data_IF_532596991265
#
_entry.id   IF_532596991265
#
_cell.length_a   1.000
_cell.length_b   1.000
_cell.length_c   1.000
_cell.angle_alpha   90.00
_cell.angle_beta   90.00
_cell.angle_gamma   90.00
#
_symmetry.space_group_name_H-M   'P 1'
#
loop_
_entity.id
_entity.type
_entity.pdbx_description
1 polymer ?
#
# COMPACT_ATOMS: atom_id res chain seq x y z
N UNK A 1 -1.03 11.86 3.77
CA UNK A 1 -0.62 10.51 3.55
C UNK A 1 -1.41 10.07 2.26
N UNK A 2 -0.22 9.31 1.75
CA UNK A 2 -0.49 8.49 0.41
C UNK A 2 -0.55 6.98 1.06
N UNK A 3 -1.71 6.18 0.72
CA UNK A 3 -1.94 4.90 0.99
C UNK A 3 -1.80 4.26 -0.50
N UNK A 4 -0.78 2.74 -0.59
CA UNK A 4 -0.92 2.32 -1.77
C UNK A 4 -1.06 0.93 -1.57
N UNK A 5 -2.08 0.53 -2.11
CA UNK A 5 -2.78 -1.10 -1.98
C UNK A 5 -2.12 -1.87 -3.11
N UNK A 6 -1.59 -2.88 -2.86
CA UNK A 6 -1.40 -4.17 -3.55
C UNK A 6 -3.01 -4.61 -4.24
N UNK A 7 -2.83 -4.88 -5.55
CA UNK A 7 -4.02 -5.51 -6.30
C UNK A 7 -3.47 -6.25 -6.97
N UNK A 8 -2.39 -7.36 -6.56
CA UNK A 8 -1.63 -8.50 -7.69
C UNK A 8 -2.95 -9.76 -7.40
N UNK A 9 -2.78 -10.22 -8.15
CA UNK A 9 -3.51 -11.88 -8.26
C UNK A 9 -3.40 -13.02 -6.71
N UNK A 10 -2.14 -12.19 -6.21
CA UNK A 10 -2.59 -13.18 -4.90
C UNK A 10 -3.22 -12.74 -3.78
N UNK A 11 -3.90 -11.62 -4.25
CA UNK A 11 -5.21 -10.69 -3.32
C UNK A 11 -6.40 -11.42 -3.74
N UNK A 12 -6.53 -12.37 -4.69
CA UNK A 12 -7.85 -13.00 -4.97
C UNK A 12 -7.81 -14.87 -4.24
N UNK A 13 -6.66 -14.68 -3.49
CA UNK A 13 -6.52 -15.94 -2.61
C UNK A 13 -7.77 -15.74 -1.07
N UNK A 14 -8.63 -17.05 -0.98
CA UNK A 14 -8.95 -16.70 0.07
C UNK A 14 -8.74 -16.87 1.43
N UNK A 15 -9.32 -16.30 2.19
CA UNK A 15 -8.85 -16.52 3.59
C UNK A 15 -10.03 -17.26 4.27
N UNK A 16 -11.30 -17.13 3.97
CA UNK A 16 -12.21 -18.45 4.64
C UNK A 16 -13.09 -18.54 3.64
N UNK A 17 -14.15 -19.17 3.42
CA UNK A 17 -15.40 -19.59 2.87
C UNK A 17 -15.98 -18.15 2.16
N UNK A 18 -16.01 -17.07 2.65
CA UNK A 18 -16.71 -15.77 2.63
C UNK A 18 -16.06 -14.78 1.83
N UNK A 19 -14.77 -14.95 2.21
CA UNK A 19 -13.92 -13.95 1.96
C UNK A 19 -12.85 -13.97 1.45
N UNK A 20 -12.39 -12.96 0.31
CA UNK A 20 -10.73 -12.87 -0.51
C UNK A 20 -10.13 -11.61 0.22
N UNK A 21 -8.78 -12.18 0.26
CA UNK A 21 -7.87 -10.79 0.52
C UNK A 21 -8.27 -9.92 -0.03
N UNK A 22 -9.29 -9.86 -0.98
CA UNK A 22 -9.08 -8.18 -2.10
C UNK A 22 -10.24 -7.23 -0.95
N UNK A 23 -11.42 -8.48 -0.29
CA UNK A 23 -12.12 -7.97 0.08
C UNK A 23 -12.12 -7.02 1.18
N UNK A 24 -10.98 -7.94 2.17
CA UNK A 24 -10.16 -7.17 3.17
C UNK A 24 -9.43 -6.02 2.59
N UNK A 25 -9.04 -5.61 1.97
CA UNK A 25 -8.03 -4.67 1.55
C UNK A 25 -9.55 -3.52 1.08
N UNK A 26 -10.34 -3.85 0.29
CA UNK A 26 -11.15 -3.08 -0.54
C UNK A 26 -12.00 -2.12 1.08
N UNK A 27 -12.45 -2.89 2.15
CA UNK A 27 -13.02 -2.31 3.38
C UNK A 27 -12.27 -1.80 4.02
N UNK A 28 -10.56 -1.99 4.47
CA UNK A 28 -9.55 -1.34 4.64
C UNK A 28 -9.36 0.09 4.46
N UNK A 29 -9.45 0.23 2.57
CA UNK A 29 -9.68 1.17 2.45
C UNK A 29 -10.49 2.42 2.37
N UNK A 30 -11.87 1.42 2.55
CA UNK A 30 -13.06 2.13 2.93
C UNK A 30 -12.96 2.69 4.41
N UNK A 31 -13.09 2.24 5.23
CA UNK A 31 -12.67 2.59 6.26
C UNK A 31 -11.71 3.64 6.91
N UNK A 32 -10.72 3.47 6.27
CA UNK A 32 -9.34 4.33 6.35
C UNK A 32 -9.85 5.40 5.64
N UNK A 33 -10.61 5.62 4.59
CA UNK A 33 -10.88 6.85 3.98
C UNK A 33 -11.81 7.48 4.71
N UNK A 34 -12.94 6.78 5.17
CA UNK A 34 -13.72 8.03 6.25
C UNK A 34 -13.21 8.26 7.53
N UNK A 35 -12.40 7.29 8.37
CA UNK A 35 -11.48 7.68 9.32
C UNK A 35 -10.54 9.16 9.14
N UNK A 36 -9.95 9.06 7.96
CA UNK A 36 -9.15 10.31 7.78
C UNK A 36 -10.35 11.76 6.94
N UNK A 37 -11.20 11.43 6.75
CA UNK A 37 -12.00 12.57 6.05
C UNK A 37 -12.93 12.93 7.21
N UNK A 38 -12.86 11.94 8.26
CA UNK A 38 -13.90 12.54 9.43
C UNK A 38 -12.85 13.62 10.10
N UNK A 39 -11.47 13.35 10.59
CA UNK A 39 -10.03 14.43 10.77
C UNK A 39 -10.14 15.21 10.11
N UNK A 40 -9.99 15.35 8.90
CA UNK A 40 -10.14 16.35 7.69
C UNK A 40 -8.05 16.62 7.46
N UNK A 41 -7.89 15.06 7.20
CA UNK A 41 -6.45 14.29 7.25
C UNK A 41 -6.25 14.81 5.54
N UNK A 42 -4.95 15.71 4.98
CA UNK A 42 -4.93 15.67 3.79
C UNK A 42 -4.39 13.57 3.24
N UNK A 43 -5.14 13.36 2.32
CA UNK A 43 -4.54 12.01 1.96
C UNK A 43 -4.98 11.43 0.10
N UNK A 44 -4.75 10.77 0.01
CA UNK A 44 -4.48 9.78 -1.17
C UNK A 44 -4.48 8.90 -1.53
N UNK A 45 -5.48 7.88 -2.15
CA UNK A 45 -5.59 6.44 -2.26
C UNK A 45 -5.41 5.73 -3.30
N UNK A 46 -4.24 4.74 -3.85
CA UNK A 46 -3.88 4.46 -5.00
C UNK A 46 -3.80 2.67 -4.99
N UNK A 47 -4.08 1.99 -5.77
CA UNK A 47 -4.11 0.54 -5.73
C UNK A 47 -2.86 0.40 -6.99
N UNK A 48 -1.95 -0.39 -6.88
CA UNK A 48 -1.04 -0.92 -8.12
C UNK A 48 -1.24 -2.00 -8.45
N UNK A 49 -0.66 -2.41 -9.28
CA UNK A 49 -0.26 -4.03 -10.18
C UNK A 49 0.62 -3.81 -11.26
N UNK A 50 1.23 -4.82 -11.77
CA UNK A 50 2.38 -5.04 -12.75
C UNK A 50 1.98 -5.90 -13.69
N UNK A 51 2.28 -5.69 -14.72
CA UNK A 51 2.47 -6.95 -16.12
C UNK A 51 3.89 -6.41 -16.66
N UNK A 52 5.29 -7.24 -16.29
CA UNK A 52 6.47 -6.74 -16.33
C UNK A 52 6.85 -5.03 -16.48
N UNK A 53 7.99 -4.90 -16.43
CA UNK A 53 8.56 -3.29 -16.24
C UNK A 53 7.77 -2.75 -17.02
N UNK A 54 7.30 -2.88 -18.05
CA UNK A 54 6.55 -2.18 -19.18
C UNK A 54 5.41 -1.82 -18.94
N UNK A 55 5.02 -2.35 -18.08
CA UNK A 55 2.98 -2.43 -17.49
C UNK A 55 3.20 -2.19 -16.04
N UNK A 56 3.57 -0.73 -15.64
CA UNK A 56 3.44 -0.84 -14.17
C UNK A 56 2.01 -0.48 -13.71
N UNK A 57 0.97 -0.58 -13.50
CA UNK A 57 -0.61 0.08 -12.86
C UNK A 57 -0.30 0.85 -11.61
N UNK A 58 -0.65 2.26 -11.38
CA UNK A 58 -1.22 2.88 -10.75
C UNK A 58 -2.75 3.32 -10.99
N UNK A 59 -3.50 2.64 -10.23
CA UNK A 59 -5.13 3.75 -10.12
C UNK A 59 -4.97 4.06 -9.15
N UNK A 60 -5.34 5.14 -9.57
CA UNK A 60 -6.10 6.34 -8.76
C UNK A 60 -7.51 6.09 -8.66
N UNK A 61 -7.48 6.15 -6.75
CA UNK A 61 -8.91 5.90 -6.16
C UNK A 61 -8.97 6.89 -5.81
N UNK A 62 -8.54 8.04 -4.95
CA UNK A 62 -8.36 9.01 -4.61
C UNK A 62 -7.18 9.84 -4.82
N UNK A 63 -7.33 11.20 -5.22
CA UNK A 63 -5.98 12.10 -5.43
C UNK A 63 -6.24 12.88 -4.39
N UNK A 64 -4.96 13.95 -3.71
CA UNK A 64 -5.15 15.06 -3.14
C UNK A 64 -6.08 15.93 -3.07
N UNK A 65 -5.95 15.66 -4.42
CA UNK A 65 -7.36 17.04 -4.81
C UNK A 65 -8.98 16.64 -4.92
N UNK A 66 -8.86 15.87 -4.30
CA UNK A 66 -10.53 15.52 -4.34
C UNK A 66 -11.10 15.12 -3.23
N UNK A 67 -12.21 15.98 -3.05
CA UNK A 67 -13.06 14.99 -1.62
C UNK A 67 -13.23 13.65 -1.56
N UNK A 68 -13.19 13.15 -1.09
CA UNK A 68 -13.49 11.63 -0.12
C UNK A 68 -15.27 11.87 -0.26
N UNK A 69 -15.65 11.15 -1.68
CA UNK A 69 -17.12 11.27 -2.20
C UNK A 69 -17.69 9.59 -2.22
N UNK A 70 -18.43 9.55 -2.70
CA UNK A 70 -19.51 8.25 -3.05
C UNK A 70 -18.79 7.62 -4.37
N UNK A 71 -18.09 8.71 -4.85
CA UNK A 71 -17.27 8.30 -6.42
C UNK A 71 -16.68 7.65 -6.18
N UNK A 72 -15.41 7.66 -4.98
CA UNK A 72 -13.96 7.39 -4.29
C UNK A 72 -14.77 6.04 -4.05
N UNK A 73 -15.66 6.17 -2.92
CA UNK A 73 -16.23 4.40 -2.74
C UNK A 73 -16.60 3.31 -3.69
N UNK A 74 -17.26 4.18 -4.71
CA UNK A 74 -17.67 2.94 -5.52
C UNK A 74 -16.14 2.76 -6.22
N UNK A 75 -15.01 3.44 -6.66
CA UNK A 75 -14.14 2.94 -7.35
C UNK A 75 -13.42 1.92 -6.16
N UNK A 76 -13.36 2.11 -5.42
CA UNK A 76 -12.93 1.16 -4.33
C UNK A 76 -13.33 -0.09 -4.29
N UNK A 77 -15.43 -0.14 -4.22
CA UNK A 77 -15.56 -1.52 -4.47
C UNK A 77 -15.66 -1.89 -5.56
N UNK A 78 -15.38 -1.04 -6.53
CA UNK A 78 -14.90 -1.65 -7.80
C UNK A 78 -13.17 -2.53 -8.18
N UNK A 79 -12.49 -2.71 -7.12
CA UNK A 79 -11.22 -2.94 -6.87
C UNK A 79 -11.73 -4.53 -7.43
N UNK A 80 -10.37 -5.07 -8.44
CA UNK A 80 -10.23 -6.20 -8.65
C UNK A 80 -8.66 -6.84 -8.52
N UNK A 81 -8.56 -7.93 -8.20
CA UNK A 81 -6.83 -8.48 -7.90
C UNK A 81 -6.37 -8.64 -9.69
N UNK A 82 -5.75 -8.74 -9.84
CA UNK A 82 -4.90 -8.80 -11.33
C UNK A 82 -3.35 -8.84 -11.44
N UNK A 83 -2.55 -9.49 -12.02
CA UNK A 83 -1.10 -9.21 -12.65
C UNK A 83 -0.65 -9.42 -11.30
N UNK A 84 0.53 -8.51 -11.13
CA UNK A 84 1.83 -9.32 -10.34
C UNK A 84 2.40 -8.18 -9.50
N UNK A 85 3.43 -8.01 -9.09
CA UNK A 85 3.76 -7.14 -7.53
C UNK A 85 5.06 -6.40 -7.66
N UNK A 86 5.36 -5.27 -8.65
CA UNK A 86 6.17 -4.56 -8.98
C UNK A 86 6.60 -3.41 -7.96
N UNK A 87 6.57 -3.27 -6.55
CA UNK A 87 6.89 -2.51 -5.74
C UNK A 87 7.44 -1.39 -6.03
N UNK A 88 8.96 -1.55 -6.23
CA UNK A 88 9.87 -0.57 -6.32
C UNK A 88 9.20 0.79 -7.13
N UNK A 89 8.71 -0.21 -8.46
CA UNK A 89 8.07 0.84 -9.38
C UNK A 89 6.81 1.63 -8.62
N UNK A 90 6.13 1.09 -8.65
CA UNK A 90 5.05 1.67 -7.54
C UNK A 90 5.26 2.79 -6.20
N UNK A 91 6.36 2.51 -5.37
CA UNK A 91 6.90 2.85 -4.09
C UNK A 91 7.57 4.49 -4.86
N UNK A 92 8.46 4.70 -6.07
CA UNK A 92 8.81 5.74 -6.69
C UNK A 92 7.91 6.68 -7.24
N UNK A 93 6.71 5.94 -8.03
CA UNK A 93 5.57 6.79 -8.67
C UNK A 93 4.74 7.77 -7.55
N UNK A 94 4.71 6.71 -5.97
CA UNK A 94 3.69 7.22 -4.89
C UNK A 94 4.75 8.09 -4.18
N UNK A 95 6.17 8.04 -4.12
CA UNK A 95 6.99 9.28 -3.65
C UNK A 95 7.17 10.56 -4.38
N UNK A 96 6.93 10.55 -5.77
CA UNK A 96 6.78 11.67 -6.58
C UNK A 96 5.45 11.91 -6.38
N UNK A 97 4.45 11.44 -6.30
CA UNK A 97 3.31 12.18 -5.94
C UNK A 97 3.14 12.93 -4.59
N UNK A 98 3.56 12.39 -3.65
CA UNK A 98 3.98 12.95 -2.37
C UNK A 98 5.00 13.86 -2.39
N UNK A 99 6.08 14.08 -2.99
CA UNK A 99 6.47 15.02 -3.35
C UNK A 99 6.41 16.35 -3.33
N UNK A 100 5.42 15.87 -4.34
CA UNK A 100 4.48 17.76 -4.71
C UNK A 100 3.57 18.15 -4.14
N UNK A 101 3.23 17.59 -2.73
CA UNK A 101 2.45 18.35 -1.37
C UNK A 101 3.38 18.73 -0.56
N UNK A 102 3.00 20.11 0.07
CA UNK A 102 3.26 20.98 0.76
C UNK A 102 3.64 20.62 2.23
N UNK A 103 2.79 19.04 2.25
CA UNK A 103 3.14 19.32 3.97
C UNK A 103 4.23 18.86 4.38
N UNK A 104 4.95 19.14 5.79
CA UNK A 104 6.36 18.95 6.30
C UNK A 104 6.30 17.51 6.72
N UNK A 105 5.28 16.48 7.33
CA UNK A 105 5.29 14.85 7.32
C UNK A 105 4.48 14.38 6.21
N UNK A 106 4.95 13.58 5.57
CA UNK A 106 4.55 12.39 4.16
C UNK A 106 4.52 11.30 4.38
N UNK A 107 4.03 10.60 5.03
CA UNK A 107 4.07 9.27 5.18
C UNK A 107 3.12 8.42 3.92
N UNK A 108 3.59 7.75 3.36
CA UNK A 108 3.55 6.43 2.11
C UNK A 108 3.16 5.22 3.20
N UNK A 109 1.83 5.03 3.40
CA UNK A 109 1.74 3.67 3.87
C UNK A 109 1.75 2.37 2.47
N UNK A 110 2.28 1.62 2.69
CA UNK A 110 2.29 -0.05 1.14
C UNK A 110 1.64 -1.12 2.41
N UNK A 111 0.38 -1.16 1.49
CA UNK A 111 -0.74 -2.61 2.20
C UNK A 111 -0.32 -3.27 1.22
N UNK A 112 -0.14 -4.84 1.44
CA UNK A 112 0.48 -5.49 0.91
C UNK A 112 0.37 -7.12 1.24
N UNK A 113 0.34 -8.10 0.28
CA UNK A 113 0.11 -9.60 0.71
C UNK A 113 1.01 -10.54 0.41
N UNK A 114 1.90 -9.79 -0.46
CA UNK A 114 3.10 -10.79 -0.47
C UNK A 114 4.18 -10.02 -0.76
N UNK A 115 5.67 -10.94 -1.03
CA UNK A 115 6.96 -10.46 -1.97
C UNK A 115 6.46 -9.79 -3.23
N UNK A 116 7.44 -9.08 -3.30
CA UNK A 116 7.79 -8.33 -4.91
C UNK A 116 8.04 -9.40 -6.11
N UNK A 117 7.05 -9.48 -6.48
CA UNK A 117 7.36 -10.79 -8.03
C UNK A 117 6.55 -9.94 -9.39
N UNK A 118 7.11 -10.49 -10.37
CA UNK A 118 6.91 -10.28 -11.40
C UNK A 118 7.46 -11.53 -12.97
N UNK A 119 6.52 -11.32 -14.01
CA UNK A 119 7.04 -12.29 -14.56
C UNK A 119 8.59 -12.12 -15.40
N UNK A 120 9.03 -11.01 -15.57
CA UNK A 120 10.70 -10.53 -16.39
C UNK A 120 11.69 -10.60 -15.05
N UNK A 121 11.76 -11.49 -14.37
CA UNK A 121 12.57 -12.13 -13.51
C UNK A 121 12.48 -11.17 -12.51
N UNK A 122 11.99 -9.85 -11.94
CA UNK A 122 11.74 -9.55 -10.93
C UNK A 122 10.83 -10.27 -9.88
N UNK A 123 11.90 -11.34 -9.63
CA UNK A 123 11.58 -12.47 -8.26
C UNK A 123 12.69 -12.17 -7.12
N UNK A 124 12.52 -12.94 -6.08
CA UNK A 124 13.64 -13.24 -5.12
C UNK A 124 14.35 -12.23 -4.43
N UNK A 125 15.80 -11.71 -5.21
CA UNK A 125 16.73 -11.32 -4.24
C UNK A 125 16.14 -9.63 -5.23
N UNK A 126 16.33 -9.68 -6.58
CA UNK A 126 16.15 -8.59 -7.52
C UNK A 126 14.78 -7.71 -7.04
N UNK A 127 13.32 -8.20 -6.69
CA UNK A 127 11.93 -7.53 -6.60
C UNK A 127 12.40 -6.99 -5.08
N UNK A 128 13.25 -7.80 -4.19
CA UNK A 128 13.41 -7.81 -2.69
C UNK A 128 14.69 -6.19 -2.58
N UNK A 129 15.71 -6.08 -3.40
CA UNK A 129 16.47 -5.05 -3.73
C UNK A 129 16.21 -3.80 -4.33
N UNK A 130 15.18 -4.11 -5.61
CA UNK A 130 14.36 -2.88 -6.13
C UNK A 130 13.65 -1.97 -5.13
N UNK A 131 13.12 -2.75 -4.46
CA UNK A 131 12.25 -2.48 -3.66
C UNK A 131 12.84 -2.00 -2.43
N UNK A 132 13.65 -2.27 -1.56
CA UNK A 132 14.40 -1.90 -0.68
C UNK A 132 15.37 -0.40 -1.65
N UNK A 133 15.82 0.10 -2.69
CA UNK A 133 16.22 1.29 -2.77
C UNK A 133 15.62 2.25 -3.22
N UNK A 134 13.98 1.78 -3.52
CA UNK A 134 12.99 2.77 -3.66
C UNK A 134 12.07 3.27 -2.02
N UNK A 135 12.67 2.45 -1.24
CA UNK A 135 12.36 2.78 -0.18
C UNK A 135 13.33 4.13 0.49
N UNK A 136 14.69 3.76 0.11
CA UNK A 136 15.76 3.93 0.49
C UNK A 136 15.68 5.77 -0.02
N UNK A 137 15.31 5.94 -1.70
CA UNK A 137 14.94 6.97 -2.37
C UNK A 137 13.53 7.48 -1.59
N UNK A 138 12.39 7.15 -1.32
CA UNK A 138 11.80 7.75 -0.60
C UNK A 138 12.05 8.97 0.70
N UNK A 139 13.14 7.87 1.76
CA UNK A 139 13.59 8.23 2.98
C UNK A 139 14.41 9.51 2.80
N UNK A 140 14.90 9.41 1.50
CA UNK A 140 15.96 10.51 1.32
C UNK A 140 15.36 11.99 0.92
N UNK A 141 13.69 11.89 -0.26
CA UNK A 141 13.44 12.90 0.49
C UNK A 141 12.50 13.39 1.37
N UNK A 142 12.51 12.73 2.14
CA UNK A 142 11.83 13.18 3.52
C UNK A 142 10.59 12.34 3.95
N UNK A 143 10.25 11.61 2.98
CA UNK A 143 9.09 10.32 3.24
C UNK A 143 9.30 9.34 4.13
N UNK A 144 8.25 9.08 4.98
CA UNK A 144 8.11 7.86 5.96
C UNK A 144 7.51 6.88 5.24
N UNK A 145 8.18 5.99 4.43
CA UNK A 145 7.91 4.67 3.91
C UNK A 145 7.46 4.12 5.55
N UNK A 146 6.46 2.97 5.18
CA UNK A 146 5.84 2.32 6.12
C UNK A 146 4.68 1.22 5.91
N UNK A 147 5.17 -0.33 5.70
CA UNK A 147 4.30 -1.21 5.11
C UNK A 147 3.91 -2.12 6.09
N UNK A 148 2.53 -2.27 5.52
CA UNK A 148 1.75 -3.32 6.68
C UNK A 148 1.46 -4.21 5.69
N UNK A 149 1.64 -5.42 6.18
CA UNK A 149 1.19 -6.61 5.32
C UNK A 149 0.73 -7.59 6.55
N UNK A 150 0.00 -8.88 5.54
CA UNK A 150 -0.88 -9.79 6.07
C UNK A 150 0.00 -11.39 5.52
N UNK A 151 1.29 -11.31 4.79
CA UNK A 151 2.23 -12.24 4.25
C UNK A 151 2.68 -12.72 6.05
N UNK A 152 2.53 -13.99 6.35
CA UNK A 152 3.24 -14.41 7.39
C UNK A 152 4.66 -15.13 7.20
N UNK A 153 5.28 -14.82 6.05
CA UNK A 153 6.27 -15.14 5.92
C UNK A 153 7.03 -13.63 5.64
N UNK A 154 6.52 -12.44 5.99
CA UNK A 154 6.96 -11.21 6.26
C UNK A 154 8.45 -10.90 6.73
N UNK A 155 8.42 -11.57 8.11
CA UNK A 155 10.04 -12.11 9.04
C UNK A 155 11.20 -12.04 7.70
N UNK A 156 11.08 -12.98 6.92
CA UNK A 156 11.89 -12.79 6.55
C UNK A 156 12.81 -11.85 5.19
N UNK A 157 11.86 -10.70 4.92
CA UNK A 157 12.62 -9.70 3.87
C UNK A 157 12.12 -8.66 4.25
N UNK A 158 11.01 -8.25 4.68
CA UNK A 158 10.56 -7.02 5.02
C UNK A 158 11.36 -5.98 6.03
N UNK A 159 12.15 -6.52 6.90
CA UNK A 159 13.08 -6.11 8.06
C UNK A 159 14.50 -5.37 7.14
N UNK A 160 14.37 -6.14 5.97
CA UNK A 160 15.74 -6.05 4.88
C UNK A 160 15.36 -4.42 3.98
N UNK A 161 13.80 -4.54 3.87
CA UNK A 161 13.03 -3.64 2.82
C UNK A 161 13.05 -2.47 3.65
N UNK A 162 12.34 -2.54 4.28
CA UNK A 162 12.00 -1.13 5.17
C UNK A 162 12.50 -0.91 6.87
N UNK A 163 13.55 -1.63 6.82
CA UNK A 163 14.05 -1.58 8.45
C UNK A 163 13.05 -2.38 9.70
N UNK A 164 13.56 -2.60 10.66
CA UNK A 164 12.77 -2.72 11.75
C UNK A 164 12.07 -2.29 11.93
N UNK A 165 11.38 -1.05 12.41
CA UNK A 165 11.11 -0.16 12.75
C UNK A 165 9.80 0.42 11.38
N UNK A 166 10.10 -0.06 10.15
CA UNK A 166 9.53 0.25 8.88
C UNK A 166 8.27 -0.52 8.51
N UNK A 167 7.41 -1.42 9.17
CA UNK A 167 6.54 -2.47 9.02
C UNK A 167 5.98 -3.03 9.97
N UNK A 168 4.89 -3.91 9.87
CA UNK A 168 4.09 -4.44 10.60
C UNK A 168 3.45 -5.47 10.09
N UNK A 169 3.40 -6.68 10.96
CA UNK A 169 2.49 -7.53 10.19
C UNK A 169 1.04 -8.29 10.79
N UNK A 170 0.33 -7.75 10.09
CA UNK A 170 -0.82 -8.24 11.19
C UNK A 170 -1.50 -9.48 10.41
N UNK A 171 -1.41 -10.38 11.58
CA UNK A 171 -1.60 -11.58 11.85
C UNK A 171 -3.23 -12.30 11.59
N UNK A 172 -3.76 -11.69 11.91
CA UNK A 172 -5.40 -11.63 11.07
C UNK A 172 -5.48 -11.01 10.44
N UNK A 173 -5.86 -11.37 8.97
CA UNK A 173 -6.47 -10.61 8.22
C UNK A 173 -7.46 -9.53 8.18
N UNK A 174 -8.32 -9.60 8.77
CA UNK A 174 -9.73 -9.56 9.29
C UNK A 174 -9.88 -8.33 10.00
N UNK A 175 -8.79 -8.51 11.03
CA UNK A 175 -8.28 -7.07 11.27
C UNK A 175 -7.90 -5.96 10.71
N UNK A 176 -6.84 -6.07 9.63
CA UNK A 176 -6.79 -5.06 8.49
C UNK A 176 -7.21 -3.89 8.21
N UNK A 177 -8.91 -3.84 8.31
CA UNK A 177 -9.68 -2.76 8.42
C UNK A 177 -10.02 -1.83 9.72
N UNK A 178 -9.61 -2.04 10.44
CA UNK A 178 -9.77 -1.43 12.07
C UNK A 178 -8.03 -1.68 12.24
N UNK A 179 -7.27 -2.12 12.55
CA UNK A 179 -5.88 -1.98 12.47
C UNK A 179 -5.30 -0.87 11.71
N UNK A 180 -6.05 -0.40 10.29
CA UNK A 180 -4.78 0.59 9.83
C UNK A 180 -5.38 1.77 10.21
N UNK A 181 -6.36 2.49 10.56
CA UNK A 181 -6.66 3.89 10.86
C UNK A 181 -5.79 4.70 12.52
N UNK A 182 -5.71 2.57 13.38
CA UNK A 182 -4.91 3.14 14.52
C UNK A 182 -3.14 3.16 14.06
N UNK A 183 -2.71 2.37 13.11
CA UNK A 183 -1.74 2.39 12.84
C UNK A 183 -0.92 3.67 12.31
N UNK A 184 -1.94 4.41 11.38
CA UNK A 184 -1.73 6.19 11.25
C UNK A 184 -1.82 6.94 12.17
N UNK A 185 -2.86 6.43 13.04
CA UNK A 185 -2.47 7.52 14.35
C UNK A 185 -1.23 6.91 14.91
N UNK A 186 -0.73 6.53 15.23
CA UNK A 186 0.53 6.14 15.72
C UNK A 186 1.93 6.57 15.29
N UNK A 187 1.70 6.87 14.09
CA UNK A 187 2.31 7.03 13.08
C UNK A 187 2.77 8.79 12.58
N UNK A 188 1.26 9.23 12.83
CA UNK A 188 1.52 10.08 12.88
C UNK A 188 1.38 11.29 13.98
N UNK A 189 1.37 10.69 15.15
CA UNK A 189 1.47 11.43 16.49
C UNK A 189 2.91 11.36 17.23
N UNK A 190 2.71 13.17 17.55
CA UNK A 190 4.25 13.09 17.95
C UNK A 190 4.79 12.10 18.97
#
# INVERSE_FOLDING_TARGET
CLLLADLSMSTDAHLDDEHKVIDVITDSLLLFGEALSAVGDDFALYGFSSLRRQQVRMQELKSFKQRYSDDTRGRIQALKPGFYTRMGAAIRQATELLGKCKQRRKLLLLVTDGKPNDLDLYEGRYGVEDTRQAVLEARRQGLLPFCITIDQEAGDYLPYMFGANGYTLIKEPQQLPFRLPQLYKQLTQP
#
